data_IF_604005797471
#
_entry.id   IF_604005797471
#
_cell.length_a   1.000
_cell.length_b   1.000
_cell.length_c   1.000
_cell.angle_alpha   90.00
_cell.angle_beta   90.00
_cell.angle_gamma   90.00
#
_symmetry.space_group_name_H-M   'P 1'
#
loop_
_entity.id
_entity.type
_entity.pdbx_description
1 polymer ?
#
# COMPACT_ATOMS: atom_id res chain seq x y z
N UNK A 1 3.15 17.30 19.84
CA UNK A 1 4.25 16.10 20.12
C UNK A 1 4.94 16.06 18.92
N UNK A 2 6.19 15.67 18.84
CA UNK A 2 7.51 15.94 17.54
C UNK A 2 7.72 14.27 17.89
N UNK A 3 8.12 13.73 16.25
CA UNK A 3 8.12 12.52 15.73
C UNK A 3 9.46 12.37 15.20
N UNK A 4 10.19 11.06 15.64
CA UNK A 4 11.16 10.94 14.38
C UNK A 4 10.87 9.55 13.69
N UNK A 5 10.81 9.43 12.38
CA UNK A 5 10.01 8.52 11.53
C UNK A 5 11.15 7.82 11.16
N UNK A 6 11.35 6.61 11.16
CA UNK A 6 12.44 5.48 10.60
C UNK A 6 11.40 4.79 9.37
N UNK A 7 12.11 4.83 8.21
CA UNK A 7 11.29 4.17 7.29
C UNK A 7 12.62 3.59 6.04
N UNK A 8 12.36 2.91 5.18
CA UNK A 8 12.72 1.81 3.94
C UNK A 8 13.41 3.68 3.38
N UNK A 9 12.59 4.11 2.47
CA UNK A 9 12.80 5.20 1.50
C UNK A 9 12.17 6.08 1.64
N UNK A 10 12.62 6.96 1.06
CA UNK A 10 11.87 8.61 1.01
C UNK A 10 11.76 9.46 -0.65
N UNK A 11 11.28 8.84 -1.19
CA UNK A 11 11.06 8.70 -2.57
C UNK A 11 10.24 8.96 -2.99
N UNK A 12 9.24 10.20 -3.57
CA UNK A 12 8.44 10.43 -3.84
C UNK A 12 7.82 9.85 -5.21
N UNK A 13 9.19 8.88 -6.40
CA UNK A 13 8.81 8.65 -7.67
C UNK A 13 8.57 7.35 -7.10
N UNK A 14 9.05 6.74 -6.43
CA UNK A 14 8.52 5.03 -5.76
C UNK A 14 7.70 4.49 -5.83
N UNK A 15 7.56 3.36 -6.51
CA UNK A 15 5.84 2.65 -7.18
C UNK A 15 5.38 2.21 -5.77
N UNK A 16 6.22 1.86 -5.15
CA UNK A 16 5.76 0.69 -3.82
C UNK A 16 5.79 2.00 -2.38
N UNK A 17 7.00 2.74 -2.46
CA UNK A 17 7.20 3.31 -0.96
C UNK A 17 6.39 5.24 -1.31
N UNK A 18 7.02 5.24 -2.58
CA UNK A 18 6.26 6.78 -3.06
C UNK A 18 4.73 7.46 -1.89
N UNK A 19 3.55 6.43 -1.49
CA UNK A 19 2.91 6.46 -0.44
C UNK A 19 3.08 7.02 0.69
N UNK A 20 4.39 6.99 1.51
CA UNK A 20 4.97 6.82 2.41
C UNK A 20 5.27 8.50 2.29
N UNK A 21 6.02 9.69 1.57
CA UNK A 21 5.72 10.61 1.08
C UNK A 21 4.70 11.97 1.84
N UNK A 22 3.29 10.97 1.29
CA UNK A 22 2.24 11.66 1.90
C UNK A 22 1.67 11.60 3.37
N UNK A 23 2.54 10.58 3.84
CA UNK A 23 2.20 9.86 5.25
C UNK A 23 2.53 10.90 6.23
N UNK A 24 4.17 11.46 5.51
CA UNK A 24 5.02 12.12 6.43
C UNK A 24 4.46 14.09 5.96
N UNK A 25 3.87 13.84 5.27
CA UNK A 25 3.18 15.04 5.18
C UNK A 25 2.42 15.40 6.60
N UNK A 26 1.73 14.27 5.83
CA UNK A 26 0.40 14.81 7.10
C UNK A 26 0.70 14.19 8.65
N UNK A 27 1.95 13.69 9.15
CA UNK A 27 2.84 13.97 10.00
C UNK A 27 3.11 15.44 10.31
N UNK A 28 3.59 16.43 9.28
CA UNK A 28 4.49 17.93 9.40
C UNK A 28 3.29 18.63 9.85
N UNK A 29 2.03 18.36 8.79
CA UNK A 29 0.51 19.09 9.70
C UNK A 29 0.16 18.81 11.15
N UNK A 30 0.79 18.00 11.82
CA UNK A 30 0.15 17.32 13.24
C UNK A 30 1.61 17.40 14.36
N UNK A 31 2.42 18.39 13.86
CA UNK A 31 3.65 18.67 14.29
C UNK A 31 4.21 19.07 14.47
N UNK A 32 4.89 19.84 15.18
CA UNK A 32 5.71 21.26 15.13
C UNK A 32 7.10 21.06 14.63
N UNK A 33 7.88 19.41 14.74
CA UNK A 33 9.03 19.02 13.98
C UNK A 33 8.66 17.55 13.80
N UNK A 34 9.00 17.18 12.41
CA UNK A 34 9.57 15.96 11.47
C UNK A 34 10.54 15.37 11.24
N UNK A 35 11.39 14.74 12.15
CA UNK A 35 12.92 14.18 11.53
C UNK A 35 12.30 12.83 10.72
N UNK A 36 13.14 12.86 9.87
CA UNK A 36 12.71 11.33 8.83
C UNK A 36 13.82 10.71 8.67
N UNK A 37 14.45 9.67 9.03
CA UNK A 37 15.25 8.91 8.82
C UNK A 37 14.81 7.60 7.77
N UNK A 38 15.29 7.98 7.16
CA UNK A 38 15.35 6.82 5.78
C UNK A 38 16.67 6.16 5.26
N UNK A 39 17.06 4.78 4.76
CA UNK A 39 17.97 4.17 4.05
C UNK A 39 18.24 4.29 3.10
N UNK A 40 17.58 4.76 2.18
CA UNK A 40 17.58 6.11 1.10
C UNK A 40 17.05 6.50 0.82
N UNK A 41 17.34 8.09 0.05
CA UNK A 41 16.72 9.19 0.16
C UNK A 41 17.01 9.47 -1.75
N UNK A 42 15.85 9.93 -1.85
CA UNK A 42 16.11 10.22 -3.21
C UNK A 42 14.91 11.72 -3.53
N UNK A 43 14.05 11.61 -4.68
CA UNK A 43 13.61 12.67 -5.14
C UNK A 43 12.11 13.18 -3.66
N UNK A 44 12.28 13.99 -3.19
CA UNK A 44 11.44 14.57 -2.18
C UNK A 44 11.29 15.88 -2.05
N UNK A 45 9.97 16.20 -1.97
CA UNK A 45 9.16 17.64 -1.40
C UNK A 45 8.12 17.87 -0.36
N UNK A 46 8.96 17.96 0.96
CA UNK A 46 8.47 18.30 1.99
C UNK A 46 8.34 19.37 2.52
N UNK A 47 7.64 19.87 3.85
CA UNK A 47 7.15 21.28 4.36
C UNK A 47 8.69 21.31 5.17
N UNK A 48 8.53 22.78 5.47
CA UNK A 48 10.11 23.14 5.96
C UNK A 48 10.08 22.05 7.57
N UNK A 49 9.14 22.40 8.12
CA UNK A 49 9.51 21.14 9.49
C UNK A 49 9.73 20.20 9.59
N UNK A 50 9.83 19.37 7.98
CA UNK A 50 10.40 18.03 7.99
C UNK A 50 11.92 18.01 7.86
N UNK A 51 12.39 16.90 8.39
CA UNK A 51 14.01 17.51 8.46
C UNK A 51 14.37 15.77 7.83
N UNK A 52 14.73 15.44 6.80
CA UNK A 52 14.98 14.59 5.93
C UNK A 52 16.80 13.89 6.59
N UNK A 53 16.94 12.54 7.03
CA UNK A 53 18.12 12.30 6.88
C UNK A 53 18.38 10.80 6.50
N UNK A 54 19.48 10.67 4.99
CA UNK A 54 19.98 9.75 4.75
C UNK A 54 20.85 8.35 6.03
N UNK A 55 20.31 7.38 6.01
CA UNK A 55 21.30 6.31 6.38
C UNK A 55 22.47 5.99 5.43
N UNK A 56 22.33 6.93 3.78
CA UNK A 56 23.34 6.72 2.72
C UNK A 56 23.43 5.16 2.61
N UNK A 57 22.53 4.28 2.33
CA UNK A 57 22.64 3.06 1.81
C UNK A 57 22.37 3.26 0.14
N UNK A 58 21.96 4.72 -0.49
CA UNK A 58 21.72 4.73 -2.09
C UNK A 58 23.80 4.67 -2.51
N UNK A 59 24.53 4.95 -1.30
CA UNK A 59 26.04 5.39 -1.65
C UNK A 59 26.88 4.42 -1.26
N UNK A 60 26.13 3.00 -1.38
CA UNK A 60 26.86 1.70 -0.64
C UNK A 60 27.32 1.50 0.51
N UNK A 61 26.79 2.55 1.89
CA UNK A 61 27.85 2.61 2.93
C UNK A 61 27.08 1.06 3.58
N UNK A 62 28.15 0.26 4.39
CA UNK A 62 28.41 -0.83 5.14
C UNK A 62 27.51 -0.55 6.47
N UNK A 63 26.22 -2.01 6.37
CA UNK A 63 25.67 -1.52 7.83
C UNK A 63 25.62 -1.33 8.54
N UNK A 64 26.97 -1.33 9.40
CA UNK A 64 27.64 -0.95 10.57
C UNK A 64 27.57 0.43 10.69
N UNK A 65 28.07 1.01 9.25
CA UNK A 65 27.98 2.72 9.42
C UNK A 65 26.53 3.59 9.17
N UNK A 66 25.49 2.20 8.67
CA UNK A 66 24.48 3.15 8.62
C UNK A 66 23.87 2.67 10.25
N UNK A 67 24.07 2.20 11.04
CA UNK A 67 24.04 1.78 12.61
C UNK A 67 24.23 3.27 12.97
N UNK A 68 25.61 3.29 13.09
CA UNK A 68 26.45 4.43 13.95
C UNK A 68 25.71 5.58 13.12
N UNK A 69 25.67 6.17 12.14
CA UNK A 69 24.67 6.85 11.83
C UNK A 69 23.26 7.44 11.97
N UNK A 70 22.26 6.39 12.30
CA UNK A 70 21.00 5.74 13.29
C UNK A 70 21.10 6.49 14.34
N UNK A 71 22.61 5.73 15.17
CA UNK A 71 22.40 6.30 16.41
C UNK A 71 23.54 7.90 16.93
N UNK A 72 23.79 8.34 15.93
CA UNK A 72 24.26 9.57 15.53
C UNK A 72 22.81 10.44 15.57
N UNK A 73 21.59 10.42 15.08
CA UNK A 73 20.47 11.14 14.77
C UNK A 73 19.81 10.73 15.56
N UNK A 74 19.43 9.50 16.36
CA UNK A 74 18.62 9.70 17.42
C UNK A 74 19.78 10.81 18.48
N UNK A 75 20.20 10.66 19.34
CA UNK A 75 21.33 11.45 19.68
C UNK A 75 21.25 12.86 19.68
N UNK A 76 21.60 13.24 18.31
CA UNK A 76 21.52 14.32 18.09
C UNK A 76 20.82 15.13 18.36
N UNK A 77 19.33 14.98 17.74
CA UNK A 77 18.02 15.40 18.11
C UNK A 77 17.34 15.12 18.89
N UNK A 78 17.98 14.26 19.90
CA UNK A 78 16.67 14.21 21.26
C UNK A 78 16.04 15.02 22.30
N UNK A 79 16.25 16.65 21.49
CA UNK A 79 15.20 17.41 22.53
C UNK A 79 14.25 17.49 21.05
N UNK A 80 14.36 16.97 20.10
CA UNK A 80 13.21 17.85 19.00
C UNK A 80 12.51 16.84 18.38
N UNK A 81 12.23 15.80 19.02
CA UNK A 81 11.26 14.02 19.21
C UNK A 81 10.80 13.89 20.47
N UNK A 82 9.62 13.44 20.58
CA UNK A 82 9.35 12.87 21.86
C UNK A 82 8.92 11.38 21.52
N UNK A 83 8.92 10.56 20.30
CA UNK A 83 8.57 9.51 20.14
C UNK A 83 9.46 8.93 18.86
N UNK A 84 9.45 7.98 18.36
CA UNK A 84 10.46 7.24 17.52
C UNK A 84 9.10 5.81 17.13
N UNK A 85 8.67 6.24 15.62
CA UNK A 85 8.39 5.52 15.08
C UNK A 85 8.86 4.61 13.78
N UNK A 86 9.09 3.62 13.61
CA UNK A 86 9.42 2.77 13.03
C UNK A 86 8.35 2.17 12.05
N UNK A 87 8.82 2.61 10.87
CA UNK A 87 7.81 1.53 9.50
C UNK A 87 8.09 0.84 8.92
N UNK A 88 7.35 -0.31 8.88
CA UNK A 88 8.28 -1.81 8.20
C UNK A 88 8.95 -2.08 8.64
N UNK A 89 10.19 -1.97 9.30
CA UNK A 89 11.28 -2.52 9.31
C UNK A 89 12.11 -2.60 10.72
N UNK A 90 11.40 -3.97 11.31
CA UNK A 90 11.47 -4.05 13.05
C UNK A 90 12.84 -3.86 13.12
N UNK A 91 13.94 -4.64 12.49
CA UNK A 91 14.82 -4.75 12.75
C UNK A 91 16.13 -2.85 13.20
N UNK A 92 15.59 -1.86 12.47
CA UNK A 92 15.60 -0.56 12.90
C UNK A 92 14.96 -0.24 14.86
N UNK A 93 14.33 -0.80 15.00
CA UNK A 93 13.90 -0.95 16.77
C UNK A 93 14.67 -1.65 17.50
N UNK A 94 14.98 -3.15 17.05
CA UNK A 94 15.73 -3.56 18.09
C UNK A 94 17.70 -2.98 17.72
N UNK A 95 17.92 -2.84 16.34
CA UNK A 95 19.21 -2.04 16.88
C UNK A 95 19.36 -0.09 17.23
N UNK A 96 18.31 0.52 16.84
CA UNK A 96 18.20 1.81 17.88
C UNK A 96 17.86 1.45 19.40
N UNK A 97 17.47 -0.03 19.95
CA UNK A 97 16.90 0.19 21.39
C UNK A 97 17.87 0.71 22.25
N UNK A 98 19.49 0.40 22.30
CA UNK A 98 20.38 0.78 23.16
C UNK A 98 20.42 1.85 23.48
N UNK A 99 20.36 2.86 22.13
CA UNK A 99 20.31 4.58 22.37
C UNK A 99 18.81 4.83 23.14
N UNK A 100 17.69 4.47 22.19
CA UNK A 100 16.56 4.83 22.76
C UNK A 100 15.68 4.56 24.07
N UNK A 101 16.76 3.63 25.03
CA UNK A 101 16.19 3.09 26.33
C UNK A 101 17.07 4.15 26.99
N UNK A 102 18.52 4.74 27.08
CA UNK A 102 19.46 5.61 27.68
C UNK A 102 18.63 6.53 27.38
N UNK A 103 18.07 7.52 26.20
CA UNK A 103 17.27 8.64 26.14
C UNK A 103 15.59 8.61 26.60
N UNK A 104 15.67 7.06 27.00
CA UNK A 104 13.98 6.84 27.42
C UNK A 104 12.93 8.00 26.54
N UNK A 105 13.58 6.97 25.26
CA UNK A 105 12.37 7.66 23.85
C UNK A 105 11.24 6.40 23.76
N UNK A 106 9.99 7.26 23.69
CA UNK A 106 9.16 5.71 23.37
C UNK A 106 9.20 5.09 21.99
N UNK A 107 9.53 3.81 21.71
CA UNK A 107 9.43 3.65 20.26
C UNK A 107 7.77 2.88 20.15
N UNK A 108 7.45 3.14 18.65
CA UNK A 108 6.40 2.35 18.34
C UNK A 108 6.85 1.89 16.66
N UNK A 109 6.10 1.28 16.08
CA UNK A 109 6.25 -0.21 15.28
C UNK A 109 5.04 -0.15 14.04
N UNK A 110 4.94 0.78 13.25
CA UNK A 110 4.20 0.06 12.36
C UNK A 110 4.50 -1.15 11.12
N UNK A 111 3.87 -1.97 11.20
CA UNK A 111 3.97 -3.28 10.92
C UNK A 111 2.78 -3.93 10.17
N UNK A 112 2.64 -4.08 9.16
CA UNK A 112 1.98 -5.02 8.03
C UNK A 112 2.54 -5.76 7.08
N UNK A 113 2.56 -7.05 7.42
CA UNK A 113 3.45 -8.22 6.75
C UNK A 113 2.88 -9.41 7.25
N UNK A 114 2.63 -10.71 6.47
CA UNK A 114 2.58 -11.94 7.20
C UNK A 114 3.42 -12.64 7.53
N UNK A 115 5.04 -12.17 7.33
CA UNK A 115 6.20 -13.03 8.34
C UNK A 115 6.63 -12.80 9.80
N UNK A 116 7.02 -13.51 10.10
CA UNK A 116 7.20 -13.58 11.31
C UNK A 116 8.56 -13.86 11.84
N UNK A 117 9.85 -13.12 11.04
CA UNK A 117 10.87 -12.76 11.64
C UNK A 117 11.51 -12.36 13.13
N UNK A 118 12.76 -13.08 13.13
CA UNK A 118 12.89 -12.70 14.59
C UNK A 118 13.22 -10.96 14.79
N UNK A 119 12.88 -10.23 14.04
CA UNK A 119 13.30 -8.83 15.00
C UNK A 119 11.94 -8.24 15.24
N UNK A 120 11.03 -8.78 14.46
CA UNK A 120 9.63 -8.42 14.34
C UNK A 120 9.20 -9.02 16.36
N UNK A 121 9.39 -10.54 16.46
CA UNK A 121 9.54 -11.02 17.96
C UNK A 121 10.14 -10.40 18.44
N UNK A 122 11.72 -9.96 18.33
CA UNK A 122 12.17 -9.16 19.62
C UNK A 122 11.75 -7.78 19.53
N UNK A 123 11.18 -6.85 18.67
CA UNK A 123 10.66 -5.82 18.86
C UNK A 123 9.21 -5.62 19.96
N UNK A 124 8.54 -6.80 19.51
CA UNK A 124 7.13 -6.57 20.67
C UNK A 124 7.55 -6.22 22.07
N UNK A 125 8.86 -6.73 22.47
CA UNK A 125 9.40 -6.63 23.79
C UNK A 125 9.96 -5.24 23.54
N UNK A 126 10.35 -4.30 23.16
CA UNK A 126 10.85 -2.56 23.26
C UNK A 126 9.70 -1.92 23.08
N UNK A 127 8.99 -2.48 22.00
CA UNK A 127 8.04 -1.24 21.25
C UNK A 127 6.76 -0.73 22.45
N UNK A 128 6.20 0.35 22.75
CA UNK A 128 4.94 0.84 23.47
C UNK A 128 3.55 0.31 22.90
N UNK A 129 3.67 0.25 21.52
CA UNK A 129 2.49 -0.25 20.84
C UNK A 129 3.18 -0.76 19.61
N UNK A 130 2.11 -1.32 18.86
CA UNK A 130 2.59 -1.88 17.45
C UNK A 130 1.25 -1.47 16.76
N UNK A 131 1.01 -0.55 15.72
CA UNK A 131 0.32 -0.14 14.63
C UNK A 131 -0.21 -1.83 13.75
N UNK A 132 -1.04 -1.69 13.21
CA UNK A 132 -1.11 -2.69 11.92
C UNK A 132 -2.40 -1.93 11.04
N UNK A 133 -2.58 -1.79 9.41
CA UNK A 133 -3.88 -1.34 8.71
C UNK A 133 -4.82 -2.49 9.46
N UNK A 134 -4.40 -3.47 9.40
CA UNK A 134 -5.50 -5.41 9.67
C UNK A 134 -5.00 -6.36 10.19
N UNK A 135 -6.28 -6.95 11.02
CA UNK A 135 -5.90 -7.91 11.45
C UNK A 135 -4.66 -9.42 11.12
N UNK A 136 -4.74 -9.28 9.80
CA UNK A 136 -4.20 -10.07 9.13
C UNK A 136 -2.51 -9.56 8.49
N UNK A 137 -2.16 -7.90 9.15
CA UNK A 137 -1.25 -7.80 8.95
C UNK A 137 -0.25 -7.86 10.22
N UNK A 138 -0.36 -7.93 11.05
CA UNK A 138 0.45 -8.57 12.45
C UNK A 138 0.15 -9.66 12.80
N UNK A 139 1.39 -10.80 12.50
CA UNK A 139 1.05 -12.20 12.66
C UNK A 139 1.57 -12.75 13.89
N UNK A 140 1.82 -11.57 14.95
CA UNK A 140 2.21 -12.02 16.17
C UNK A 140 0.81 -11.45 17.06
N UNK A 141 0.32 -12.60 18.14
CA UNK A 141 -0.52 -12.17 19.10
C UNK A 141 -0.09 -11.10 20.25
N UNK A 142 -0.39 -10.30 20.25
CA UNK A 142 0.32 -8.99 21.71
C UNK A 142 -0.62 -8.18 21.83
N UNK A 143 -0.81 -7.83 23.16
CA UNK A 143 -1.88 -7.08 23.56
C UNK A 143 -1.28 -5.41 23.00
N UNK A 144 -0.32 -5.09 22.66
CA UNK A 144 0.51 -3.75 21.80
C UNK A 144 -0.41 -3.24 20.62
N UNK A 145 -1.11 -4.79 20.06
CA UNK A 145 -0.90 -4.51 18.62
C UNK A 145 -1.96 -3.44 18.41
N UNK A 146 -2.40 -2.69 17.80
CA UNK A 146 -3.55 -1.33 17.33
C UNK A 146 -4.11 -1.58 15.93
N UNK A 147 -4.98 -1.62 15.78
CA UNK A 147 -5.61 -1.62 14.32
C UNK A 147 -5.87 -0.06 14.03
N UNK A 148 -5.07 0.45 12.91
CA UNK A 148 -5.44 1.71 12.94
C UNK A 148 -5.88 1.78 10.96
N UNK A 149 -6.24 0.97 10.31
CA UNK A 149 -6.25 1.23 8.60
C UNK A 149 -5.27 1.45 8.27
N UNK A 150 -5.54 1.64 7.00
CA UNK A 150 -4.33 1.18 5.96
C UNK A 150 -3.84 3.34 5.84
N UNK A 151 -4.42 4.15 5.86
CA UNK A 151 -4.38 5.47 5.95
C UNK A 151 -3.84 5.61 4.72
N UNK A 152 -5.12 5.83 3.73
CA UNK A 152 -5.10 6.37 2.15
C UNK A 152 -5.45 7.57 2.31
N UNK A 153 -4.80 8.23 1.61
CA UNK A 153 -4.78 9.79 1.26
C UNK A 153 -6.55 9.71 0.07
N UNK A 154 -7.80 9.97 0.92
CA UNK A 154 -8.58 10.27 0.51
C UNK A 154 -8.90 12.09 -0.27
N UNK A 155 -8.07 12.29 -0.14
CA UNK A 155 -7.81 14.08 -0.84
C UNK A 155 -7.59 13.33 -2.05
N UNK A 156 -6.30 12.76 -2.05
CA UNK A 156 -5.58 12.63 -3.27
C UNK A 156 -6.71 11.47 -4.29
N UNK A 157 -7.04 10.29 -3.82
CA UNK A 157 -7.76 9.24 -4.22
C UNK A 157 -9.00 9.45 -4.01
N UNK A 158 -9.66 11.30 -4.49
CA UNK A 158 -11.27 11.80 -5.04
C UNK A 158 -12.11 10.92 -5.17
N UNK A 159 -13.12 10.75 -5.38
CA UNK A 159 -14.50 10.57 -6.28
C UNK A 159 -14.11 10.51 -7.55
N UNK A 160 -14.15 9.36 -8.75
CA UNK A 160 -13.66 9.35 -9.83
C UNK A 160 -15.27 9.64 -10.35
N UNK A 161 -15.22 9.73 -12.07
CA UNK A 161 -16.33 10.10 -13.14
C UNK A 161 -16.73 8.46 -13.52
N UNK A 162 -15.87 7.50 -13.58
CA UNK A 162 -15.90 6.07 -14.16
C UNK A 162 -16.20 6.29 -15.58
N UNK A 163 -16.00 7.03 -16.32
CA UNK A 163 -16.33 7.88 -17.54
C UNK A 163 -15.92 6.29 -18.81
N UNK A 164 -15.10 5.75 -18.66
CA UNK A 164 -14.44 4.13 -19.10
C UNK A 164 -15.34 2.91 -18.75
N UNK A 165 -16.53 3.06 -19.41
CA UNK A 165 -16.86 1.66 -18.98
C UNK A 165 -16.35 0.28 -19.66
N UNK A 166 -15.23 0.39 -20.12
CA UNK A 166 -14.76 -0.42 -20.84
C UNK A 166 -13.44 -1.01 -19.84
N UNK A 167 -12.99 0.04 -19.30
CA UNK A 167 -11.35 0.04 -18.75
C UNK A 167 -11.64 -0.85 -17.18
N UNK A 168 -10.92 -2.23 -17.48
CA UNK A 168 -11.07 -3.07 -15.55
C UNK A 168 -8.90 -2.50 -15.95
N UNK A 169 -8.68 -2.45 -14.25
CA UNK A 169 -7.62 -2.61 -13.46
C UNK A 169 -7.41 -3.46 -13.28
N UNK A 170 -6.08 -3.86 -12.92
CA UNK A 170 -5.41 -4.64 -10.97
C UNK A 170 -4.29 -3.45 -11.45
N UNK A 171 -3.90 -3.66 -9.96
CA UNK A 171 -2.53 -2.74 -9.12
C UNK A 171 -1.96 -3.59 -8.39
N UNK A 172 -0.73 -3.64 -8.57
CA UNK A 172 0.04 -4.43 -7.29
C UNK A 172 1.58 -4.79 -8.41
N UNK A 173 2.39 -5.33 -7.02
CA UNK A 173 3.97 -6.06 -8.06
C UNK A 173 3.37 -7.14 -8.74
N UNK A 174 4.05 -7.66 -9.92
CA UNK A 174 4.16 -8.71 -10.68
C UNK A 174 4.13 -9.73 -10.08
N UNK A 175 3.85 -10.42 -9.36
CA UNK A 175 4.02 -11.89 -8.49
C UNK A 175 3.16 -12.98 -8.57
N UNK A 176 3.49 -14.17 -8.41
CA UNK A 176 2.38 -15.40 -8.11
C UNK A 176 1.24 -15.31 -7.52
N UNK A 177 1.60 -14.21 -5.96
CA UNK A 177 0.56 -14.44 -5.33
C UNK A 177 -0.58 -13.51 -5.29
N UNK A 178 -0.13 -12.66 -6.35
CA UNK A 178 -1.19 -11.74 -7.20
C UNK A 178 -2.23 -11.82 -8.17
N UNK A 179 -1.89 -13.47 -8.27
CA UNK A 179 -2.70 -14.71 -9.38
C UNK A 179 -3.35 -13.88 -10.38
N UNK A 180 -2.22 -13.51 -11.35
CA UNK A 180 -2.48 -12.65 -12.40
C UNK A 180 -3.29 -13.25 -13.71
N UNK A 181 -2.42 -14.68 -13.76
CA UNK A 181 -2.96 -15.68 -14.58
C UNK A 181 -4.41 -16.05 -14.07
N UNK A 182 -5.21 -16.39 -13.04
CA UNK A 182 -6.56 -16.13 -12.90
C UNK A 182 -7.04 -15.12 -13.29
N UNK A 183 -6.73 -13.74 -12.54
CA UNK A 183 -7.16 -12.46 -13.52
C UNK A 183 -7.58 -12.47 -14.90
N UNK A 184 -6.68 -12.77 -15.95
CA UNK A 184 -6.58 -13.19 -17.23
C UNK A 184 -8.00 -14.12 -17.81
N UNK A 185 -7.81 -15.22 -16.82
CA UNK A 185 -8.62 -16.67 -17.48
C UNK A 185 -9.99 -15.73 -16.96
N UNK A 186 -10.35 -15.55 -16.28
CA UNK A 186 -11.66 -14.11 -15.87
C UNK A 186 -11.61 -13.29 -16.89
N UNK A 187 -10.83 -12.55 -17.33
CA UNK A 187 -11.13 -11.38 -18.64
C UNK A 187 -10.98 -12.68 -20.36
N UNK A 188 -11.15 -13.58 -19.89
CA UNK A 188 -11.24 -14.25 -21.82
C UNK A 188 -12.61 -14.48 -21.19
N UNK A 189 -13.08 -14.69 -20.35
CA UNK A 189 -14.88 -14.98 -20.51
C UNK A 189 -15.41 -13.81 -20.41
N UNK A 190 -15.03 -12.22 -20.56
CA UNK A 190 -15.35 -11.22 -20.81
C UNK A 190 -16.01 -10.90 -22.06
N UNK A 191 -16.96 -10.04 -22.21
CA UNK A 191 -17.12 -9.75 -23.82
C UNK A 191 -15.92 -8.69 -24.27
N UNK A 192 -15.81 -8.89 -25.25
CA UNK A 192 -14.22 -8.21 -26.43
C UNK A 192 -14.32 -6.85 -25.88
N UNK A 193 -15.56 -6.06 -25.64
CA UNK A 193 -15.42 -4.37 -25.44
C UNK A 193 -14.58 -3.98 -24.22
N UNK A 194 -14.32 -5.39 -23.30
CA UNK A 194 -13.52 -4.23 -22.38
C UNK A 194 -11.82 -4.77 -22.57
N UNK A 195 -10.86 -3.40 -22.05
CA UNK A 195 -9.60 -3.48 -21.96
C UNK A 195 -9.28 -3.52 -20.44
N UNK A 196 -7.83 -4.34 -20.26
CA UNK A 196 -7.17 -4.41 -19.01
C UNK A 196 -5.85 -3.80 -18.71
N UNK A 197 -5.97 -2.97 -17.75
CA UNK A 197 -4.45 -2.44 -17.34
C UNK A 197 -3.78 -3.33 -15.97
N UNK A 198 -3.10 -3.49 -15.96
CA UNK A 198 -2.35 -4.63 -15.34
C UNK A 198 -1.20 -3.47 -14.70
N UNK A 199 -0.88 -2.82 -13.80
CA UNK A 199 -0.40 -1.81 -13.36
C UNK A 199 0.68 -2.44 -12.07
N UNK A 200 2.10 -2.83 -12.56
CA UNK A 200 3.10 -3.02 -11.27
C UNK A 200 4.12 -3.06 -12.10
N UNK A 201 5.26 -3.63 -11.02
CA UNK A 201 7.03 -3.57 -11.63
C UNK A 201 6.63 -5.18 -11.41
N UNK A 202 7.82 -5.96 -11.95
CA UNK A 202 8.50 -7.10 -11.49
C UNK A 202 10.11 -7.18 -11.26
N UNK A 203 10.05 -7.50 -9.73
CA UNK A 203 11.13 -6.85 -8.95
C UNK A 203 12.55 -8.07 -9.07
N UNK A 204 12.21 -9.43 -8.77
CA UNK A 204 13.07 -10.24 -8.68
C UNK A 204 13.24 -10.99 -9.57
N UNK A 205 14.02 -11.83 -9.80
CA UNK A 205 14.31 -12.71 -10.44
C UNK A 205 13.08 -13.61 -11.23
N UNK A 206 12.70 -14.20 -10.14
CA UNK A 206 10.92 -14.80 -10.22
C UNK A 206 10.00 -14.18 -10.58
N UNK A 207 9.62 -13.11 -10.37
CA UNK A 207 8.71 -12.02 -10.56
C UNK A 207 8.73 -11.74 -12.42
N UNK A 208 10.23 -11.56 -12.62
CA UNK A 208 10.43 -11.32 -14.35
C UNK A 208 10.29 -12.48 -15.39
N UNK A 209 10.20 -13.31 -14.35
CA UNK A 209 9.97 -14.96 -14.95
C UNK A 209 8.88 -15.06 -15.56
N UNK A 210 7.91 -14.61 -13.97
CA UNK A 210 6.04 -14.53 -14.45
C UNK A 210 5.39 -13.58 -15.17
N UNK A 211 6.60 -12.57 -15.42
CA UNK A 211 6.24 -11.45 -16.43
C UNK A 211 6.03 -11.77 -17.81
N UNK A 212 7.04 -12.86 -18.15
CA UNK A 212 7.35 -13.87 -19.49
C UNK A 212 6.00 -14.62 -19.40
N UNK A 213 5.66 -15.34 -18.54
CA UNK A 213 4.57 -16.14 -18.54
C UNK A 213 3.69 -15.40 -18.91
N UNK A 214 3.13 -14.30 -18.40
CA UNK A 214 1.97 -13.62 -18.16
C UNK A 214 1.84 -13.03 -20.45
N UNK A 215 3.26 -12.57 -20.84
CA UNK A 215 3.36 -12.21 -21.73
C UNK A 215 3.32 -12.94 -23.03
N UNK A 216 3.60 -14.56 -22.33
CA UNK A 216 3.13 -15.39 -23.76
C UNK A 216 2.38 -16.03 -23.31
N UNK A 217 1.27 -16.01 -22.19
CA UNK A 217 -0.39 -16.35 -22.00
C UNK A 217 -1.00 -15.54 -22.93
N UNK A 218 -0.99 -13.63 -22.86
CA UNK A 218 -1.32 -12.91 -23.38
C UNK A 218 -1.79 -13.30 -25.01
N UNK A 219 -0.11 -13.58 -25.40
CA UNK A 219 -0.01 -13.98 -27.16
C UNK A 219 -0.68 -15.14 -27.63
N UNK A 220 -0.70 -16.12 -26.73
CA UNK A 220 -1.32 -17.59 -26.85
C UNK A 220 -2.53 -17.39 -27.22
N UNK A 221 -3.29 -16.68 -26.73
CA UNK A 221 -5.17 -16.03 -26.38
C UNK A 221 -5.50 -15.06 -27.20
N UNK A 222 -4.32 -14.61 -28.14
CA UNK A 222 -4.74 -13.37 -28.42
C UNK A 222 -5.70 -11.79 -28.75
N UNK A 223 -5.20 -11.64 -27.12
CA UNK A 223 -5.61 -10.64 -26.19
C UNK A 223 -4.75 -9.50 -26.39
N UNK A 224 -3.43 -9.47 -26.69
CA UNK A 224 -2.63 -8.34 -26.31
C UNK A 224 -2.52 -7.26 -26.41
N UNK A 225 -3.93 -6.71 -27.41
CA UNK A 225 -4.09 -5.61 -28.03
C UNK A 225 -5.35 -5.15 -27.06
N UNK A 226 -5.22 -6.20 -26.18
CA UNK A 226 -6.67 -6.02 -25.14
C UNK A 226 -6.37 -5.43 -23.70
N UNK A 227 -4.79 -6.21 -23.69
CA UNK A 227 -4.05 -6.32 -21.97
C UNK A 227 -3.10 -5.41 -21.92
N UNK A 228 -2.79 -4.28 -21.17
CA UNK A 228 -1.76 -3.25 -21.30
C UNK A 228 -1.10 -3.45 -19.72
N UNK A 229 0.49 -3.94 -19.66
CA UNK A 229 1.22 -4.30 -18.84
C UNK A 229 2.33 -2.93 -18.33
N UNK A 230 2.16 -2.31 -17.46
CA UNK A 230 3.18 -0.99 -17.00
C UNK A 230 2.98 -0.83 -15.90
N UNK A 231 4.19 0.16 -15.30
CA UNK A 231 4.48 0.80 -14.31
C UNK A 231 3.91 1.53 -14.41
N UNK A 232 3.58 2.32 -13.35
CA UNK A 232 2.99 3.77 -12.79
C UNK A 232 2.94 4.48 -11.62
N UNK A 233 3.68 5.65 -11.36
CA UNK A 233 3.67 6.67 -10.29
C UNK A 233 2.40 6.50 -9.53
N UNK A 234 2.44 7.12 -8.34
CA UNK A 234 0.96 7.13 -7.46
C UNK A 234 0.08 8.01 -8.66
N UNK A 235 1.01 9.25 -8.61
CA UNK A 235 -0.01 10.01 -9.43
C UNK A 235 -0.49 10.01 -10.87
N UNK A 236 -0.03 9.04 -11.56
CA UNK A 236 -0.34 8.23 -12.85
C UNK A 236 -1.57 7.47 -12.63
N UNK A 237 -1.32 6.57 -11.79
CA UNK A 237 -2.36 5.64 -10.81
C UNK A 237 -3.97 6.20 -10.27
N UNK A 238 -4.18 7.69 -10.23
CA UNK A 238 -4.87 8.25 -9.41
C UNK A 238 -6.05 8.29 -10.22
N UNK A 239 -5.69 9.05 -11.76
CA UNK A 239 -6.80 9.10 -13.12
C UNK A 239 -7.14 8.07 -13.41
N UNK A 240 -6.25 6.91 -13.82
CA UNK A 240 -6.82 5.51 -14.23
C UNK A 240 -7.47 4.80 -13.40
N UNK A 241 -7.52 4.99 -12.14
CA UNK A 241 -8.42 4.30 -10.98
C UNK A 241 -9.97 5.35 -11.11
N UNK A 242 -9.76 6.60 -11.09
CA UNK A 242 -11.11 7.77 -11.09
C UNK A 242 -11.62 7.32 -12.22
N UNK A 243 -11.56 7.17 -13.54
CA UNK A 243 -11.75 6.61 -14.68
C UNK A 243 -12.14 4.83 -15.00
N UNK A 244 -11.36 3.99 -14.29
CA UNK A 244 -12.20 2.75 -14.64
C UNK A 244 -13.42 1.66 -14.36
N UNK A 245 -13.70 0.94 -14.83
CA UNK A 245 -15.31 0.62 -14.63
C UNK A 245 -15.08 -0.34 -13.09
N UNK A 246 -14.11 -0.91 -13.63
CA UNK A 246 -14.16 -1.98 -11.71
C UNK A 246 -12.24 -2.53 -11.42
N UNK A 247 -12.24 -2.47 -10.80
CA UNK A 247 -10.57 -3.17 -10.17
C UNK A 247 -10.83 -4.74 -10.09
N UNK A 248 -10.52 -5.69 -10.33
CA UNK A 248 -10.23 -6.67 -10.29
C UNK A 248 -9.09 -7.18 -9.17
N UNK A 249 -9.39 -7.86 -8.48
CA UNK A 249 -8.24 -8.58 -7.26
C UNK A 249 -8.50 -9.60 -7.01
N UNK A 250 -7.46 -10.55 -6.80
CA UNK A 250 -7.20 -12.10 -6.75
C UNK A 250 -6.07 -12.33 -5.95
N UNK A 251 -5.36 -11.43 -5.14
CA UNK A 251 -4.60 -11.92 -3.98
C UNK A 251 -4.74 -12.59 -3.14
N UNK A 252 -3.85 -13.54 -2.44
CA UNK A 252 -4.43 -14.32 -1.34
C UNK A 252 -3.66 -13.67 -0.43
N UNK A 253 -3.07 -12.85 -0.60
CA UNK A 253 -2.47 -12.04 0.64
C UNK A 253 -3.28 -10.89 1.76
N UNK A 254 -2.82 -10.28 3.05
CA UNK A 254 -3.70 -9.44 3.31
C UNK A 254 -4.73 -8.35 1.97
N UNK A 255 -5.52 -7.58 2.74
CA UNK A 255 -5.97 -6.97 2.13
C UNK A 255 -4.93 -5.39 1.50
N UNK A 256 -4.97 -5.61 0.47
CA UNK A 256 -4.21 -4.68 -0.61
C UNK A 256 -4.17 -3.39 -0.28
N UNK A 257 -3.57 -2.44 -0.29
CA UNK A 257 -3.78 -0.87 -0.45
C UNK A 257 -4.22 -0.51 -1.22
N UNK A 258 -4.21 -0.64 -2.72
CA UNK A 258 -4.86 -0.67 -3.95
C UNK A 258 -5.84 -0.68 -4.04
N UNK A 259 -6.35 -1.86 -3.33
CA UNK A 259 -7.83 -1.90 -3.30
C UNK A 259 -8.45 -0.98 -2.67
N UNK A 260 -8.57 -0.56 -1.66
CA UNK A 260 -8.50 0.57 -0.65
C UNK A 260 -8.57 1.89 -2.01
N UNK A 261 -7.58 2.25 -2.73
CA UNK A 261 -7.02 3.26 -3.64
C UNK A 261 -8.58 3.54 -4.02
N UNK A 262 -8.60 2.25 -4.72
CA UNK A 262 -9.52 2.27 -6.00
C UNK A 262 -11.03 2.52 -5.28
N UNK A 263 -11.38 1.81 -4.16
CA UNK A 263 -12.49 1.82 -3.12
C UNK A 263 -12.94 3.47 -2.90
N UNK A 264 -11.63 4.05 -2.09
CA UNK A 264 -11.47 5.72 -2.41
C UNK A 264 -11.95 6.59 -3.63
N UNK A 265 -11.73 6.18 -4.84
CA UNK A 265 -11.64 6.98 -6.14
C UNK A 265 -13.69 6.00 -6.44
N UNK A 266 -14.36 5.39 -5.32
CA UNK A 266 -15.23 4.82 -6.12
C UNK A 266 -15.31 3.93 -7.04
N UNK A 267 -14.09 3.38 -7.24
CA UNK A 267 -14.23 2.53 -8.30
C UNK A 267 -14.32 1.09 -7.94
N UNK A 268 -15.81 0.72 -8.38
CA UNK A 268 -16.01 -0.96 -7.83
C UNK A 268 -15.05 -2.08 -7.74
N UNK A 269 -15.05 -2.73 -7.16
CA UNK A 269 -13.61 -4.17 -6.84
C UNK A 269 -14.37 -5.85 -6.89
N UNK A 270 -14.06 -6.05 -7.15
CA UNK A 270 -14.48 -7.27 -7.67
C UNK A 270 -13.23 -8.67 -6.87
N UNK A 271 -13.23 -8.98 -6.09
CA UNK A 271 -12.25 -9.64 -5.01
C UNK A 271 -12.04 -10.82 -4.29
N UNK A 272 -11.36 -12.08 -4.81
CA UNK A 272 -11.37 -13.36 -3.79
C UNK A 272 -11.17 -13.42 -2.81
N UNK A 273 -10.17 -12.04 -2.68
CA UNK A 273 -9.83 -11.77 -1.03
C UNK A 273 -11.22 -12.08 -0.36
N UNK A 274 -11.11 -12.52 1.09
CA UNK A 274 -11.72 -12.37 2.15
C UNK A 274 -11.61 -11.02 2.83
N UNK A 275 -10.46 -10.64 3.14
CA UNK A 275 -10.73 -9.54 3.96
C UNK A 275 -10.87 -8.03 3.40
N UNK A 276 -11.43 -8.51 1.70
CA UNK A 276 -11.93 -7.57 1.20
C UNK A 276 -13.58 -7.67 1.21
N UNK A 277 -14.38 -8.48 1.42
CA UNK A 277 -15.75 -9.23 1.30
C UNK A 277 -16.53 -8.24 2.22
N UNK A 278 -16.29 -7.92 3.43
CA UNK A 278 -16.85 -7.17 4.63
C UNK A 278 -17.37 -5.86 4.21
N UNK A 279 -16.66 -5.05 2.69
CA UNK A 279 -16.88 -3.48 2.67
C UNK A 279 -16.77 -3.61 0.81
N UNK A 280 -17.25 -4.73 0.74
CA UNK A 280 -18.08 -4.80 -1.39
C UNK A 280 -19.35 -5.92 -1.03
N UNK A 281 -20.06 -5.59 -2.09
CA UNK A 281 -21.31 -6.45 -2.16
C UNK A 281 -21.07 -8.10 -2.29
N UNK A 282 -22.31 -8.98 -2.34
CA UNK A 282 -22.12 -10.46 -2.09
C UNK A 282 -22.13 -10.75 -3.47
N UNK A 283 -22.34 -10.06 -4.79
CA UNK A 283 -22.35 -10.28 -5.87
C UNK A 283 -20.84 -9.47 -7.06
N UNK A 284 -20.00 -9.05 -5.96
CA UNK A 284 -18.89 -8.82 -6.38
C UNK A 284 -17.52 -9.35 -5.48
N UNK A 285 -18.18 -10.66 -4.75
CA UNK A 285 -17.63 -11.44 -3.80
C UNK A 285 -16.70 -12.87 -4.79
N UNK A 286 -15.58 -12.72 -5.59
CA UNK A 286 -15.83 -14.19 -6.46
C UNK A 286 -14.14 -15.41 -5.51
N UNK A 287 -14.79 -16.12 -6.08
CA UNK A 287 -13.86 -17.14 -5.51
C UNK A 287 -13.14 -18.29 -6.37
N UNK A 288 -13.42 -17.99 -8.36
CA UNK A 288 -12.43 -18.40 -9.47
C UNK A 288 -12.62 -17.12 -10.82
N UNK A 289 -12.42 -17.46 -11.48
CA UNK A 289 -12.12 -17.06 -12.62
C UNK A 289 -13.47 -16.42 -13.23
N UNK A 290 -14.78 -17.82 -13.27
CA UNK A 290 -16.02 -17.75 -13.62
C UNK A 290 -16.98 -16.35 -12.73
N UNK A 291 -16.61 -16.71 -11.84
CA UNK A 291 -17.05 -15.55 -10.50
C UNK A 291 -16.89 -14.11 -10.84
N UNK A 292 -15.62 -14.43 -11.23
CA UNK A 292 -15.23 -12.66 -11.01
C UNK A 292 -15.75 -12.09 -12.91
N UNK A 293 -15.84 -12.93 -13.90
CA UNK A 293 -16.68 -12.67 -14.73
C UNK A 293 -18.26 -12.35 -14.51
N UNK A 294 -18.73 -13.15 -13.72
CA UNK A 294 -19.74 -13.22 -13.37
C UNK A 294 -19.86 -11.56 -12.39
N UNK A 295 -18.92 -11.39 -11.75
CA UNK A 295 -19.39 -10.27 -11.19
C UNK A 295 -19.14 -8.87 -12.26
N UNK A 296 -18.28 -9.03 -12.92
CA UNK A 296 -18.33 -7.71 -13.93
C UNK A 296 -19.41 -7.61 -14.68
N UNK A 297 -19.91 -8.64 -14.69
CA UNK A 297 -21.62 -8.96 -15.78
C UNK A 297 -22.58 -8.40 -14.94
N UNK A 298 -22.14 -8.62 -13.79
CA UNK A 298 -23.17 -7.99 -12.98
C UNK A 298 -23.34 -6.37 -12.67
N UNK A 299 -21.59 -5.41 -12.48
CA UNK A 299 -21.29 -4.38 -12.50
C UNK A 299 -22.31 -3.58 -13.88
N UNK A 300 -22.22 -4.20 -14.68
CA UNK A 300 -22.52 -3.76 -16.35
C UNK A 300 -24.06 -3.69 -16.55
N UNK A 301 -24.48 -4.28 -15.75
CA UNK A 301 -25.96 -4.85 -15.53
C UNK A 301 -26.99 -3.24 -14.53
N UNK A 302 -26.09 -3.17 -14.09
CA UNK A 302 -26.14 -1.93 -12.93
C UNK A 302 -27.14 -0.60 -13.76
N UNK A 303 -28.18 -0.34 -13.38
CA UNK A 303 -28.20 1.07 -13.76
C UNK A 303 -27.19 2.61 -13.39
N UNK A 304 -27.02 3.73 -13.98
CA UNK A 304 -26.22 4.53 -13.43
C UNK A 304 -26.61 4.93 -11.92
N UNK A 305 -27.65 4.55 -11.62
CA UNK A 305 -28.02 5.08 -10.27
C UNK A 305 -27.15 4.20 -8.99
N UNK A 306 -27.88 3.13 -9.32
CA UNK A 306 -27.50 1.83 -8.56
C UNK A 306 -25.51 2.00 -8.55
N UNK A 307 -25.12 1.93 -9.87
CA UNK A 307 -23.66 2.01 -10.03
C UNK A 307 -23.22 3.29 -9.02
N UNK A 308 -23.48 4.68 -9.06
CA UNK A 308 -23.16 5.99 -8.69
C UNK A 308 -23.50 5.69 -7.10
N UNK A 309 -24.48 4.59 -6.33
CA UNK A 309 -24.78 4.26 -4.59
C UNK A 309 -23.72 3.47 -4.41
N UNK A 310 -23.38 2.95 -5.38
CA UNK A 310 -22.39 1.43 -4.86
C UNK A 310 -20.85 2.15 -4.70
N UNK A 311 -20.68 3.23 -5.49
CA UNK A 311 -19.26 3.93 -5.35
C UNK A 311 -19.20 4.88 -4.12
N UNK A 312 -20.38 5.93 -4.33
CA UNK A 312 -20.79 6.48 -3.15
C UNK A 312 -20.32 5.61 -1.69
N UNK A 313 -21.33 4.28 -1.40
CA UNK A 313 -20.94 3.08 -0.31
C UNK A 313 -19.48 3.17 -0.49
N UNK A 314 -19.13 2.57 -1.18
CA UNK A 314 -17.21 2.48 -1.14
C UNK A 314 -16.41 3.19 -0.38
N UNK A 315 -16.43 4.60 -1.27
CA UNK A 315 -15.89 5.31 -0.83
C UNK A 315 -15.83 6.35 0.47
N UNK A 316 -17.32 5.96 0.94
CA UNK A 316 -17.69 6.39 2.70
C UNK A 316 -17.14 4.94 3.69
N UNK A 317 -16.63 4.28 3.39
CA UNK A 317 -16.46 3.14 3.67
C UNK A 317 -14.49 3.55 4.23
N UNK A 318 -14.45 3.85 2.95
CA UNK A 318 -12.83 4.48 3.04
C UNK A 318 -12.34 5.32 4.13
N UNK A 319 -13.05 6.10 3.91
CA UNK A 319 -13.03 7.34 4.07
C UNK A 319 -13.97 7.57 6.09
N UNK A 320 -14.42 6.98 5.89
CA UNK A 320 -14.31 6.71 7.55
C UNK A 320 -13.60 5.47 8.41
N UNK A 321 -12.81 4.57 7.68
CA UNK A 321 -12.30 3.65 8.37
C UNK A 321 -10.88 3.65 8.14
N UNK A 322 -10.40 3.82 6.97
CA UNK A 322 -8.86 3.82 6.71
C UNK A 322 -8.50 5.38 5.88
N UNK A 323 -9.03 6.31 6.33
CA UNK A 323 -8.18 7.73 5.87
C UNK A 323 -6.88 7.84 6.22
N UNK A 324 -6.17 8.35 6.01
CA UNK A 324 -4.78 9.22 6.52
C UNK A 324 -4.48 10.18 7.65
N UNK A 325 -5.58 10.83 7.10
CA UNK A 325 -5.74 11.79 8.44
C UNK A 325 -6.49 11.30 9.57
N UNK A 326 -7.39 10.40 9.97
CA UNK A 326 -8.29 9.91 10.79
C UNK A 326 -6.79 9.10 11.39
N UNK A 327 -5.94 8.33 10.42
CA UNK A 327 -4.68 7.63 11.51
C UNK A 327 -3.75 8.23 11.87
N UNK A 328 -3.77 9.43 11.88
CA UNK A 328 -2.28 10.39 12.14
C UNK A 328 -2.96 11.08 13.46
N UNK A 329 -3.85 11.37 13.69
CA UNK A 329 -4.77 11.97 14.75
C UNK A 329 -4.70 11.44 16.06
#
# INVERSE_FOLDING_TARGET
>A
MNILLVTQKIDVSDPILGFFHRWIKEFAVNCEHVHAVAQYTDLFDLPDNVFVHSLKKEKGSYRIVQILRYWKYLIKYRKDYDVILVHMTPIWVVLGFPVSLILRKRVMLWYEARGTRWPLKFSTFIVKKIFSASEHGMPLNTKKSVLMGHGIDSDQFSMGGHNDKNQLVTIGRITKSKQLILLLNAFLLMPERFNFSIIGVAITKEDKEFLKEIKEFLLNNGIENRVIIKSMTQEQVVPLLKNSFAFLHASTTSLDKAVLEAMSCGCPVVSLASAVHSSIPEECRAVDASSIAESVSYLSGLSGEEYNALSNSLRSDICTKHSLSSLIK
#
